data_IF_310172903303
#
_entry.id   IF_310172903303
#
_cell.length_a   1.000
_cell.length_b   1.000
_cell.length_c   1.000
_cell.angle_alpha   90.00
_cell.angle_beta   90.00
_cell.angle_gamma   90.00
#
_symmetry.space_group_name_H-M   'P 1'
#
loop_
_entity.id
_entity.type
_entity.pdbx_description
1 polymer ?
#
# COMPACT_ATOMS: atom_id res chain seq x y z
N UNK A 1 -1.01 4.19 18.72
CA UNK A 1 -0.59 3.41 17.22
C UNK A 1 1.00 3.42 16.99
N UNK A 2 1.49 2.17 16.38
CA UNK A 2 2.87 2.15 16.68
C UNK A 2 3.53 3.34 16.11
N UNK A 3 4.41 3.88 16.05
CA UNK A 3 5.39 5.37 15.49
C UNK A 3 5.37 4.82 13.51
N UNK A 4 5.81 3.31 13.43
CA UNK A 4 6.16 3.27 11.75
C UNK A 4 5.01 2.95 11.40
N UNK A 5 3.72 2.56 11.81
CA UNK A 5 2.09 2.46 11.48
C UNK A 5 1.92 4.08 10.99
N UNK A 6 2.17 5.03 12.13
CA UNK A 6 1.92 6.54 11.42
C UNK A 6 2.50 7.09 10.21
N UNK A 7 3.80 7.16 10.32
CA UNK A 7 4.91 7.12 9.36
C UNK A 7 4.09 6.33 7.86
N UNK A 8 4.19 5.19 7.72
CA UNK A 8 3.53 4.39 6.86
C UNK A 8 2.11 4.86 5.72
N UNK A 9 1.04 5.32 6.87
CA UNK A 9 0.11 5.65 6.85
C UNK A 9 -0.35 7.54 5.78
N UNK A 10 0.76 7.82 6.56
CA UNK A 10 1.19 9.85 6.15
C UNK A 10 1.70 9.60 4.83
N UNK A 11 2.64 8.41 4.59
CA UNK A 11 3.37 8.43 3.16
C UNK A 11 2.44 7.41 1.61
N UNK A 12 0.96 6.83 2.45
CA UNK A 12 0.39 6.45 1.51
C UNK A 12 -0.78 7.91 1.40
N UNK A 13 -1.33 8.06 2.47
CA UNK A 13 -2.07 9.36 1.95
C UNK A 13 -1.49 10.41 1.08
N UNK A 14 -0.28 10.67 1.54
CA UNK A 14 0.68 11.31 0.12
C UNK A 14 0.85 11.03 -0.78
N UNK A 15 0.51 10.02 -1.32
CA UNK A 15 1.33 9.54 -2.16
C UNK A 15 2.90 9.28 -2.22
N UNK A 16 3.21 9.79 -1.42
CA UNK A 16 4.77 9.65 -1.22
C UNK A 16 5.45 8.43 -0.86
N UNK A 17 4.69 7.36 -0.87
CA UNK A 17 5.33 5.91 -0.83
C UNK A 17 6.29 5.31 -1.32
N UNK A 18 7.14 4.54 -1.37
CA UNK A 18 8.11 4.19 -2.74
C UNK A 18 7.40 3.48 -3.75
N UNK A 19 6.42 3.33 -4.25
CA UNK A 19 6.26 2.96 -5.84
C UNK A 19 6.65 3.58 -6.83
N UNK A 20 6.59 3.05 -7.84
CA UNK A 20 7.43 3.35 -9.33
C UNK A 20 7.39 4.82 -9.60
N UNK A 21 5.61 5.16 -8.96
CA UNK A 21 5.42 6.47 -9.49
C UNK A 21 5.85 8.06 -9.42
N UNK A 22 5.98 7.41 -8.00
CA UNK A 22 6.66 8.25 -6.89
C UNK A 22 7.87 8.57 -7.04
N UNK A 23 9.00 7.30 -7.56
CA UNK A 23 10.30 6.59 -7.60
C UNK A 23 10.63 7.71 -8.84
N UNK A 24 9.91 7.52 -9.64
CA UNK A 24 9.67 8.23 -11.21
C UNK A 24 10.14 9.60 -10.72
N UNK A 25 8.88 10.04 -10.52
CA UNK A 25 8.97 11.64 -10.25
C UNK A 25 10.14 12.21 -9.60
N UNK A 26 10.90 11.32 -8.52
CA UNK A 26 12.12 11.85 -7.84
C UNK A 26 13.08 10.95 -8.72
N UNK A 27 13.15 10.75 -10.17
CA UNK A 27 14.19 10.16 -10.92
C UNK A 27 15.57 9.43 -10.63
N UNK A 28 14.34 8.32 -9.47
CA UNK A 28 15.22 6.98 -8.89
C UNK A 28 14.36 5.78 -9.64
N UNK A 29 13.81 5.86 -10.23
CA UNK A 29 13.18 4.92 -11.18
C UNK A 29 13.17 5.05 -12.24
N UNK A 30 13.47 4.00 -13.34
CA UNK A 30 13.38 4.60 -15.10
C UNK A 30 11.94 4.73 -15.31
N UNK A 31 11.47 3.82 -14.89
CA UNK A 31 9.74 3.90 -15.21
C UNK A 31 8.85 4.13 -14.32
N UNK A 32 7.83 5.13 -14.42
CA UNK A 32 6.72 4.85 -13.12
C UNK A 32 5.53 3.78 -13.35
N UNK A 33 5.85 2.62 -13.75
CA UNK A 33 4.59 1.53 -14.14
C UNK A 33 4.77 0.65 -13.39
N UNK A 34 4.27 0.18 -13.11
CA UNK A 34 4.21 -1.43 -12.41
C UNK A 34 4.89 -2.62 -12.65
N UNK A 35 5.86 -2.97 -12.03
CA UNK A 35 6.79 -4.32 -12.78
C UNK A 35 5.96 -5.33 -13.14
N UNK A 36 4.64 -5.48 -12.48
CA UNK A 36 3.38 -6.59 -13.06
C UNK A 36 2.44 -6.63 -14.09
N UNK A 37 2.53 -4.87 -14.11
CA UNK A 37 1.42 -4.72 -15.29
C UNK A 37 2.40 -3.36 -15.96
N UNK A 38 2.81 -3.88 -17.39
CA UNK A 38 3.34 -3.31 -17.98
C UNK A 38 2.35 -2.05 -18.39
N UNK A 39 2.92 -0.60 -18.75
CA UNK A 39 1.96 0.34 -19.22
C UNK A 39 0.96 1.00 -18.16
N UNK A 40 1.04 0.57 -17.01
CA UNK A 40 -0.13 0.72 -16.23
C UNK A 40 0.81 1.08 -14.83
N UNK A 41 0.57 2.58 -14.58
CA UNK A 41 1.42 3.89 -13.23
C UNK A 41 1.08 3.48 -11.91
N UNK A 42 2.41 2.97 -11.33
CA UNK A 42 2.33 2.40 -10.20
C UNK A 42 2.02 3.43 -9.31
N UNK A 43 0.86 4.06 -8.57
CA UNK A 43 0.32 4.85 -8.10
C UNK A 43 -0.83 3.81 -6.39
N UNK A 44 -1.04 4.40 -5.60
CA UNK A 44 -1.32 4.26 -4.35
C UNK A 44 -2.90 3.24 -4.68
N UNK A 45 -3.24 3.75 -5.51
CA UNK A 45 -4.91 3.35 -6.20
C UNK A 45 -4.66 1.76 -6.27
N UNK A 46 -3.66 1.61 -7.40
CA UNK A 46 -3.38 1.13 -8.64
C UNK A 46 -2.36 -0.38 -7.38
N UNK A 47 -2.14 0.00 -6.44
CA UNK A 47 -1.27 -0.89 -5.73
C UNK A 47 -2.04 -1.63 -4.64
N UNK A 48 -3.07 -0.88 -4.10
CA UNK A 48 -3.94 -1.54 -2.91
C UNK A 48 -5.21 -2.18 -3.73
N UNK A 49 -5.85 -1.72 -4.93
CA UNK A 49 -6.82 -1.98 -5.15
C UNK A 49 -7.15 -2.10 -6.35
N UNK A 50 -6.16 -2.55 -7.35
CA UNK A 50 -6.35 -2.90 -8.97
C UNK A 50 -4.81 -3.46 -9.63
N UNK A 51 -3.57 -3.81 -9.13
CA UNK A 51 -2.75 -4.88 -9.19
C UNK A 51 -3.26 -6.41 -9.46
N UNK A 52 -3.42 -6.77 -10.40
CA UNK A 52 -3.66 -8.60 -10.29
C UNK A 52 -2.83 -9.07 -9.43
N UNK A 53 -1.88 -8.68 -10.13
CA UNK A 53 -0.49 -9.36 -8.96
C UNK A 53 -0.70 -9.50 -7.58
N UNK A 54 -1.53 -9.06 -6.80
CA UNK A 54 -1.92 -8.82 -5.62
C UNK A 54 -3.24 -8.89 -5.41
N UNK A 55 -3.77 -9.79 -6.08
CA UNK A 55 -5.49 -9.80 -6.28
C UNK A 55 -5.92 -11.02 -4.65
N UNK A 56 -4.65 -12.10 -4.45
CA UNK A 56 -4.68 -12.44 -3.15
C UNK A 56 -5.12 -11.86 -1.77
N UNK A 57 -4.22 -10.60 -2.04
CA UNK A 57 -4.07 -10.19 -0.88
C UNK A 57 -5.39 -8.75 -0.83
N UNK A 58 -5.92 -8.54 -2.34
CA UNK A 58 -6.77 -7.98 -1.92
C UNK A 58 -8.24 -9.08 -1.71
N UNK A 59 -8.57 -10.00 -1.85
CA UNK A 59 -9.07 -10.41 -1.64
C UNK A 59 -9.60 -10.68 -0.27
N UNK A 60 -8.29 -10.85 0.38
CA UNK A 60 -7.94 -10.93 1.84
C UNK A 60 -8.12 -9.36 2.77
N UNK A 61 -8.19 -8.55 1.93
CA UNK A 61 -8.40 -6.96 2.63
C UNK A 61 -9.65 -6.82 2.18
N UNK A 62 -10.01 -7.59 1.26
CA UNK A 62 -11.84 -7.12 0.81
C UNK A 62 -12.82 -7.88 1.70
N UNK A 63 -12.48 -9.30 2.04
CA UNK A 63 -13.19 -10.09 3.40
C UNK A 63 -13.26 -9.71 4.50
N UNK A 64 -12.73 -8.63 4.66
CA UNK A 64 -12.86 -7.74 5.91
C UNK A 64 -13.23 -6.70 6.07
N UNK A 65 -12.96 -5.64 5.00
CA UNK A 65 -13.37 -4.48 4.97
C UNK A 65 -15.02 -4.41 3.80
N UNK A 66 -15.36 -5.22 3.09
CA UNK A 66 -16.64 -5.74 2.34
C UNK A 66 -16.07 -4.57 1.16
N UNK A 67 -17.25 -3.70 0.95
CA UNK A 67 -17.67 -2.60 -0.12
C UNK A 67 -16.53 -1.23 0.40
N UNK A 68 -15.60 -1.20 1.98
CA UNK A 68 -15.63 -0.11 2.03
C UNK A 68 -14.24 -0.23 1.94
N UNK A 69 -13.25 -1.59 1.33
CA UNK A 69 -12.39 -1.74 1.35
C UNK A 69 -11.97 -0.98 -0.40
N UNK A 70 -12.57 -0.70 -1.03
CA UNK A 70 -12.38 0.23 -2.36
C UNK A 70 -12.38 1.63 -2.27
N UNK A 71 -12.89 2.09 -1.09
CA UNK A 71 -12.88 3.85 -0.88
C UNK A 71 -11.32 4.01 0.22
N UNK A 72 -10.22 4.23 -0.47
CA UNK A 72 -8.95 4.53 -0.40
C UNK A 72 -8.83 5.70 0.68
N UNK A 73 -9.52 6.79 0.52
CA UNK A 73 -9.55 7.49 1.56
C UNK A 73 -10.04 7.03 2.84
N UNK A 74 -11.61 6.01 2.89
CA UNK A 74 -11.89 5.49 4.22
C UNK A 74 -10.93 4.24 4.95
N UNK A 75 -10.37 3.40 4.03
CA UNK A 75 -8.98 2.72 4.06
C UNK A 75 -7.81 3.51 4.92
N UNK A 76 -7.41 4.61 3.98
CA UNK A 76 -6.36 5.55 5.17
C UNK A 76 -6.51 6.16 6.23
N UNK A 77 -8.24 6.51 6.32
CA UNK A 77 -8.42 6.93 7.77
C UNK A 77 -8.71 6.22 8.56
N UNK A 78 -9.79 5.08 8.36
CA UNK A 78 -10.94 4.26 9.40
C UNK A 78 -9.75 3.46 10.53
N UNK A 79 -9.82 4.05 11.36
CA UNK A 79 -9.33 3.62 12.36
C UNK A 79 -9.08 1.61 12.78
N UNK A 80 -10.50 1.42 12.48
CA UNK A 80 -10.54 -0.18 12.22
C UNK A 80 -10.03 -0.50 10.62
N UNK A 81 -9.69 -0.18 9.93
CA UNK A 81 -9.36 -0.78 8.38
C UNK A 81 -8.07 -0.71 8.67
N UNK A 82 -7.23 0.23 9.54
CA UNK A 82 -5.38 0.52 9.45
C UNK A 82 -5.06 -0.72 9.76
N UNK A 83 -5.46 -2.03 10.94
CA UNK A 83 -4.61 -3.19 10.66
C UNK A 83 -4.76 -3.75 9.73
N UNK A 84 -5.37 -4.00 9.24
CA UNK A 84 -6.06 -4.74 7.48
C UNK A 84 -5.27 -4.47 6.45
N UNK A 85 -5.27 -2.89 6.30
CA UNK A 85 -4.22 -2.70 5.25
C UNK A 85 -2.91 -2.48 6.11
N UNK A 86 -2.61 -2.89 7.00
CA UNK A 86 -0.81 -2.81 7.74
C UNK A 86 -0.78 -4.40 7.52
N UNK A 87 -1.70 -5.47 7.36
CA UNK A 87 -1.40 -6.80 7.32
C UNK A 87 -1.46 -6.85 5.52
N UNK A 88 -2.03 -6.09 4.75
CA UNK A 88 -1.88 -6.45 3.42
C UNK A 88 -0.25 -5.87 2.68
N UNK A 89 0.01 -4.69 3.33
CA UNK A 89 1.42 -4.05 3.00
C UNK A 89 2.51 -4.90 3.61
N UNK A 90 2.29 -5.74 4.78
CA UNK A 90 3.59 -6.72 5.03
C UNK A 90 3.59 -7.93 4.11
N UNK A 91 2.00 -8.22 3.80
CA UNK A 91 1.76 -9.95 2.96
C UNK A 91 2.84 -9.92 1.59
N UNK A 92 2.89 -8.42 1.05
CA UNK A 92 3.48 -7.70 -0.54
C UNK A 92 4.96 -7.70 -0.36
N UNK A 93 5.23 -7.58 1.07
CA UNK A 93 6.41 -7.17 1.30
C UNK A 93 7.26 -5.99 0.16
N UNK A 94 6.75 -5.53 -0.93
CA UNK A 94 7.08 -4.07 -1.56
C UNK A 94 7.85 -3.41 -0.79
N UNK A 95 6.88 -2.82 0.09
CA UNK A 95 7.84 -1.57 1.40
C UNK A 95 8.52 -2.21 2.20
N UNK A 96 8.90 -3.15 2.36
CA UNK A 96 9.52 -3.91 3.49
C UNK A 96 11.11 -2.88 3.19
N UNK A 97 11.55 -2.55 2.35
CA UNK A 97 12.90 -2.27 2.20
C UNK A 97 12.46 -0.64 2.34
N UNK A 98 11.91 0.34 2.77
CA UNK A 98 11.41 1.58 2.97
C UNK A 98 11.22 1.12 4.78
N UNK A 99 10.16 0.42 5.07
CA UNK A 99 9.05 0.54 6.18
C UNK A 99 9.58 -0.63 7.20
N UNK A 100 10.63 -1.94 6.74
CA UNK A 100 10.95 -3.06 7.92
C UNK A 100 9.35 -4.05 7.45
N UNK A 101 9.20 -4.91 8.66
CA UNK A 101 8.43 -5.63 8.94
C UNK A 101 7.30 -4.48 9.25
N UNK A 102 6.22 -3.80 8.60
CA UNK A 102 5.25 -3.59 9.87
C UNK A 102 4.18 -3.93 10.21
N UNK A 103 4.72 -5.26 11.58
CA UNK A 103 4.12 -5.51 12.25
C UNK A 103 3.39 -5.31 13.65
N UNK A 104 1.92 -5.87 13.48
CA UNK A 104 0.96 -5.27 14.37
C UNK A 104 1.27 -4.77 16.13
N UNK A 105 2.50 -5.54 16.19
CA UNK A 105 3.36 -5.81 17.60
C UNK A 105 4.97 -4.83 16.61
N UNK A 106 4.99 -3.78 16.81
CA UNK A 106 5.93 -3.22 17.13
C UNK A 106 6.40 -3.10 18.36
N UNK A 107 7.16 -3.83 18.78
CA UNK A 107 7.68 -3.94 20.35
C UNK A 107 8.54 -3.03 20.42
#
# INVERSE_FOLDING_TARGET
LPHCHSSLLIWLRTNHVSLNAQLHCMKKSDTPHCPHCPRVVENVVHFILSCPHYAREHFVLTQHLWRKALNIPHLLSHSKAIPFLMNYVNSIRRLKATFGDVSLSCK
#
